data_IF_162004486217
#
_entry.id   IF_162004486217
#
_cell.length_a   1.000
_cell.length_b   1.000
_cell.length_c   1.000
_cell.angle_alpha   90.00
_cell.angle_beta   90.00
_cell.angle_gamma   90.00
#
_symmetry.space_group_name_H-M   'P 1'
#
loop_
_entity.id
_entity.type
_entity.pdbx_description
1 polymer ?
#
# COMPACT_ATOMS: atom_id res chain seq x y z
N UNK A 1 -37.92 -3.89 4.11
CA UNK A 1 -36.98 -2.84 4.86
C UNK A 1 -35.30 -3.63 4.81
N UNK A 2 -34.38 -2.08 4.53
CA UNK A 2 -33.03 -2.86 4.20
C UNK A 2 -32.25 -2.53 5.63
N UNK A 3 -31.69 -3.24 5.77
CA UNK A 3 -30.70 -3.75 6.56
C UNK A 3 -29.92 -2.65 6.46
N UNK A 4 -29.41 -1.66 7.63
CA UNK A 4 -28.34 -1.12 7.03
C UNK A 4 -27.02 -1.23 8.19
N UNK A 5 -25.97 -1.53 7.79
CA UNK A 5 -24.71 -2.00 8.06
C UNK A 5 -23.98 -0.70 8.55
N UNK A 6 -22.84 -0.96 9.50
CA UNK A 6 -21.85 0.17 10.20
C UNK A 6 -20.67 -0.66 10.40
N UNK A 7 -19.73 -0.43 10.20
CA UNK A 7 -18.32 -0.63 10.82
C UNK A 7 -17.12 0.74 11.44
N UNK A 8 -17.21 0.65 12.58
CA UNK A 8 -15.95 1.36 13.20
C UNK A 8 -14.74 1.20 12.75
N UNK A 9 -14.21 2.51 12.15
CA UNK A 9 -12.44 2.64 11.68
C UNK A 9 -11.95 3.53 12.21
N UNK A 10 -10.72 3.15 13.47
CA UNK A 10 -9.81 4.06 14.14
C UNK A 10 -9.01 4.35 13.11
N UNK A 11 -7.64 5.33 13.22
CA UNK A 11 -6.53 5.76 13.14
C UNK A 11 -6.08 6.78 14.33
N UNK A 12 -4.54 6.88 14.16
CA UNK A 12 -4.15 7.68 14.77
C UNK A 12 -3.86 8.84 14.16
N UNK A 13 -3.55 10.42 14.80
CA UNK A 13 -3.17 11.35 14.59
C UNK A 13 -2.13 11.24 13.55
N UNK A 14 -1.96 11.66 11.75
CA UNK A 14 -1.13 11.73 10.63
C UNK A 14 0.35 12.44 11.39
N UNK A 15 -0.06 13.13 12.43
CA UNK A 15 1.23 13.78 12.72
C UNK A 15 1.79 13.29 13.54
N UNK A 16 1.72 11.90 14.13
CA UNK A 16 2.64 11.09 14.66
C UNK A 16 3.64 10.49 13.71
N UNK A 17 3.37 9.91 12.64
CA UNK A 17 3.76 9.35 11.28
C UNK A 17 4.57 10.17 10.81
N UNK A 18 4.06 11.29 10.06
CA UNK A 18 4.80 12.44 9.93
C UNK A 18 6.40 12.97 10.84
N UNK A 19 6.04 12.96 12.05
CA UNK A 19 7.45 13.26 12.65
C UNK A 19 8.44 11.96 13.04
N UNK A 20 7.93 10.62 13.17
CA UNK A 20 8.62 9.31 12.87
C UNK A 20 9.34 9.40 11.48
N UNK A 21 8.55 9.90 9.93
CA UNK A 21 9.12 10.53 8.51
C UNK A 21 10.43 10.85 8.39
N UNK A 22 10.59 12.05 9.39
CA UNK A 22 11.38 12.93 8.96
C UNK A 22 12.55 12.52 10.47
N UNK A 23 12.46 11.83 10.84
CA UNK A 23 13.22 11.24 12.25
C UNK A 23 14.27 10.05 11.75
N UNK A 24 13.71 9.12 10.52
CA UNK A 24 14.32 8.30 10.42
C UNK A 24 14.18 7.62 9.40
N UNK A 25 14.96 6.38 8.89
CA UNK A 25 15.08 6.51 7.29
C UNK A 25 13.50 5.52 6.90
N UNK A 26 13.42 5.57 5.77
CA UNK A 26 12.09 4.78 5.37
C UNK A 26 11.72 3.64 5.42
N UNK A 27 12.73 2.77 5.53
CA UNK A 27 13.16 0.99 5.66
C UNK A 27 13.07 0.84 7.14
N UNK A 28 13.53 2.16 8.44
CA UNK A 28 13.14 1.73 9.34
C UNK A 28 11.87 2.23 9.98
N UNK A 29 11.01 3.26 9.60
CA UNK A 29 9.93 3.85 10.01
C UNK A 29 9.01 2.35 9.60
N UNK A 30 8.86 1.86 7.89
CA UNK A 30 7.84 0.89 7.71
C UNK A 30 8.68 -0.61 8.47
N UNK A 31 9.53 -0.45 9.06
CA UNK A 31 9.53 -1.57 10.24
C UNK A 31 8.53 -1.78 10.96
N UNK A 32 8.93 -0.32 11.84
CA UNK A 32 8.32 0.47 13.35
C UNK A 32 6.64 0.50 12.75
N UNK A 33 6.27 0.50 11.42
CA UNK A 33 4.98 0.48 10.94
C UNK A 33 4.03 -1.02 11.52
N UNK A 34 5.36 -2.10 10.47
CA UNK A 34 4.87 -3.29 10.79
C UNK A 34 4.59 -4.08 11.95
N UNK A 35 5.92 -3.31 12.84
CA UNK A 35 6.23 -4.03 14.50
C UNK A 35 4.92 -2.94 15.15
N UNK A 36 3.97 -2.26 15.15
CA UNK A 36 2.98 -1.59 15.63
C UNK A 36 3.80 -0.71 16.59
N UNK A 37 4.67 -0.22 16.45
CA UNK A 37 5.69 0.97 16.90
C UNK A 37 5.11 2.35 16.81
N UNK A 38 4.86 2.45 15.32
CA UNK A 38 4.36 3.39 14.57
C UNK A 38 3.28 3.51 13.91
N UNK A 39 2.18 4.23 14.20
CA UNK A 39 0.52 3.58 13.43
C UNK A 39 0.98 3.64 11.30
N UNK A 40 0.07 3.23 11.30
CA UNK A 40 -0.03 3.30 9.54
C UNK A 40 -0.77 4.36 9.29
N UNK A 41 -0.83 4.60 8.00
CA UNK A 41 -1.42 5.94 7.43
C UNK A 41 -3.13 5.61 7.36
N UNK A 42 -3.79 6.97 7.41
CA UNK A 42 -4.99 6.38 7.89
C UNK A 42 -5.41 5.97 6.75
N UNK A 43 -5.35 6.38 5.55
CA UNK A 43 -5.66 5.93 4.54
C UNK A 43 -5.24 4.19 4.54
N UNK A 44 -4.76 3.58 4.53
CA UNK A 44 -4.56 2.28 4.61
C UNK A 44 -5.18 1.54 5.96
N UNK A 45 -5.17 2.24 7.27
CA UNK A 45 -6.22 2.13 8.44
C UNK A 45 -7.35 1.78 7.64
N UNK A 46 -8.57 2.69 6.95
CA UNK A 46 -9.46 2.92 6.91
C UNK A 46 -9.93 1.59 5.69
N UNK A 47 -8.95 0.99 5.00
CA UNK A 47 -9.16 -0.78 4.30
C UNK A 47 -8.57 -1.23 4.67
N UNK A 48 -8.28 -1.55 6.39
CA UNK A 48 -8.23 -2.37 7.14
C UNK A 48 -6.99 -3.22 6.78
N UNK A 49 -5.64 -2.35 5.53
CA UNK A 49 -4.45 -3.36 5.82
C UNK A 49 -3.46 -2.58 6.32
N UNK A 50 -2.70 -3.93 6.41
CA UNK A 50 -1.34 -4.09 7.65
C UNK A 50 -0.34 -4.63 6.77
N UNK A 51 0.77 -3.80 7.41
CA UNK A 51 2.14 -3.88 7.11
C UNK A 51 2.34 -5.31 7.47
N UNK A 52 3.26 -6.30 6.57
CA UNK A 52 3.38 -7.96 7.07
C UNK A 52 4.73 -7.77 6.57
N UNK A 53 5.37 -7.49 5.90
CA UNK A 53 6.76 -7.54 5.46
C UNK A 53 7.48 -6.26 5.06
N UNK A 54 8.67 -5.99 5.14
CA UNK A 54 9.73 -5.01 5.02
C UNK A 54 10.71 -5.28 4.66
N UNK A 55 11.56 -5.33 3.57
CA UNK A 55 12.88 -5.42 2.91
C UNK A 55 13.26 -4.53 2.22
N UNK A 56 14.44 -4.47 1.74
CA UNK A 56 14.90 -3.50 0.76
C UNK A 56 14.71 -3.60 -0.83
N UNK A 57 13.77 -2.98 -0.98
CA UNK A 57 12.52 -2.70 -2.68
C UNK A 57 11.87 -3.92 -2.36
N UNK A 58 11.01 -4.13 -1.37
CA UNK A 58 10.49 -5.22 -1.30
C UNK A 58 9.25 -4.55 0.32
N UNK A 59 7.80 -5.01 -0.52
CA UNK A 59 7.10 -4.44 0.54
C UNK A 59 5.76 -5.78 0.78
N UNK A 60 5.44 -6.44 1.82
CA UNK A 60 3.83 -7.28 1.30
C UNK A 60 3.17 -6.29 2.71
N UNK A 61 1.96 -6.34 1.84
CA UNK A 61 0.30 -5.84 2.79
C UNK A 61 -0.27 -6.94 2.72
N UNK A 62 -1.13 -6.97 3.65
CA UNK A 62 -2.94 -7.69 3.64
C UNK A 62 -3.43 -7.24 3.98
N UNK A 63 -4.64 -7.65 3.85
CA UNK A 63 -5.85 -6.97 4.03
C UNK A 63 -7.14 -8.56 3.78
N UNK A 64 -7.84 -8.28 5.10
CA UNK A 64 -9.61 -9.13 4.70
C UNK A 64 -10.09 -8.80 3.96
N UNK A 65 -10.83 -8.96 2.80
CA UNK A 65 -11.84 -8.20 2.08
C UNK A 65 -13.14 -8.54 2.84
N UNK A 66 -13.85 -7.65 3.11
CA UNK A 66 -15.53 -7.21 3.99
C UNK A 66 -16.67 -6.83 2.89
N UNK A 67 -17.62 -6.38 3.43
CA UNK A 67 -18.74 -6.09 2.49
C UNK A 67 -18.55 -4.36 2.30
N UNK A 68 -18.14 -3.66 3.12
CA UNK A 68 -17.93 -2.02 2.54
C UNK A 68 -16.75 -2.07 1.56
N UNK A 69 -16.24 -3.14 1.34
CA UNK A 69 -14.85 -3.16 0.03
C UNK A 69 -15.49 -3.16 -1.46
N UNK A 70 -17.01 -4.08 -1.54
CA UNK A 70 -17.32 -4.33 -2.46
C UNK A 70 -18.20 -3.52 -3.22
N UNK A 71 -17.96 -3.85 -4.51
CA UNK A 71 -18.33 -3.36 -6.19
C UNK A 71 -19.68 -3.68 -5.77
N UNK A 72 -20.55 -3.06 -7.25
CA UNK A 72 -22.11 -3.71 -7.48
C UNK A 72 -22.26 -5.29 -7.65
N UNK A 73 -21.39 -5.80 -8.25
CA UNK A 73 -20.47 -7.00 -8.64
C UNK A 73 -20.52 -7.77 -8.04
N UNK A 74 -20.35 -7.61 -6.57
CA UNK A 74 -20.07 -8.12 -5.28
C UNK A 74 -18.14 -8.35 -5.41
N UNK A 75 -17.53 -7.66 -5.68
CA UNK A 75 -15.83 -7.51 -6.10
C UNK A 75 -15.84 -6.85 -5.07
N UNK A 76 -14.58 -6.82 -5.22
CA UNK A 76 -13.31 -5.46 -4.32
C UNK A 76 -13.34 -4.37 -5.78
N UNK A 77 -13.80 -3.13 -4.68
CA UNK A 77 -14.05 -2.67 -5.68
C UNK A 77 -12.17 -2.05 -6.42
N UNK A 78 -12.44 -2.20 -7.87
CA UNK A 78 -11.03 -1.85 -8.96
C UNK A 78 -9.56 -1.15 -7.67
N UNK A 79 -10.56 0.72 -7.57
CA UNK A 79 -9.98 1.92 -6.83
C UNK A 79 -9.58 1.06 -5.28
N UNK A 80 -9.67 0.29 -4.88
CA UNK A 80 -9.00 -0.46 -3.29
C UNK A 80 -7.89 -1.16 -3.74
N UNK A 81 -8.07 -2.10 -4.84
CA UNK A 81 -6.77 -2.52 -5.07
C UNK A 81 -5.60 -1.67 -5.43
N UNK A 82 -6.43 -1.10 -6.40
CA UNK A 82 -5.23 0.52 -7.49
C UNK A 82 -4.54 0.49 -5.78
N UNK A 83 -4.95 1.47 -4.67
CA UNK A 83 -4.59 2.20 -3.90
C UNK A 83 -3.94 1.15 -3.00
N UNK A 84 -3.96 -0.12 -2.89
CA UNK A 84 -3.33 -1.08 -1.53
C UNK A 84 -1.67 -1.55 -2.84
N UNK A 85 -1.76 -1.42 -4.13
CA UNK A 85 -1.03 -1.66 -4.65
C UNK A 85 -0.16 -0.45 -5.20
N UNK A 86 -0.52 0.70 -5.26
CA UNK A 86 0.14 2.26 -5.44
C UNK A 86 0.90 2.60 -3.88
N UNK A 87 0.39 2.40 -3.00
CA UNK A 87 0.76 2.28 -1.48
C UNK A 87 1.70 1.35 -1.26
N UNK A 88 2.02 -0.37 -1.84
CA UNK A 88 2.89 -1.16 -1.09
C UNK A 88 4.18 -0.93 -2.53
N UNK A 89 3.83 -0.01 -3.81
CA UNK A 89 4.99 -0.08 -4.35
C UNK A 89 5.67 0.86 -4.00
N UNK A 90 5.06 2.47 -3.80
CA UNK A 90 5.48 3.17 -3.58
C UNK A 90 6.06 3.15 -1.77
N UNK A 91 5.74 2.75 -1.72
CA UNK A 91 6.33 2.13 -0.05
C UNK A 91 8.09 1.03 -0.60
N UNK A 92 8.39 0.53 -1.04
CA UNK A 92 9.14 -0.19 -1.61
C UNK A 92 10.44 0.25 -2.35
N UNK A 93 10.09 1.71 -2.79
CA UNK A 93 10.55 2.87 -3.89
C UNK A 93 11.48 2.99 -2.50
N UNK A 94 10.51 3.51 -1.11
CA UNK A 94 10.94 4.38 -0.30
C UNK A 94 12.15 3.63 1.07
N UNK A 95 11.77 2.42 0.49
CA UNK A 95 13.11 1.99 1.33
C UNK A 95 14.41 1.68 1.02
N UNK A 96 14.34 2.50 -0.62
CA UNK A 96 15.92 2.30 -1.09
C UNK A 96 15.90 3.23 -1.55
N UNK A 97 15.58 4.60 -1.30
CA UNK A 97 16.12 6.35 -0.78
C UNK A 97 16.54 7.04 -0.52
N UNK A 98 17.34 7.50 -0.36
CA UNK A 98 17.93 8.08 1.07
C UNK A 98 16.64 9.15 1.92
N UNK A 99 16.99 9.25 3.23
CA UNK A 99 16.25 9.89 3.91
C UNK A 99 16.35 11.37 3.37
N UNK A 100 14.63 11.93 3.33
CA UNK A 100 14.52 13.23 2.97
C UNK A 100 14.40 13.28 1.32
N UNK A 101 14.63 11.95 0.39
CA UNK A 101 14.00 11.78 -0.49
C UNK A 101 12.50 11.77 -0.20
N UNK A 102 11.85 12.48 -1.26
CA UNK A 102 10.21 11.82 -1.79
C UNK A 102 10.29 11.54 -2.79
N UNK A 103 9.35 10.67 -2.73
CA UNK A 103 8.47 9.92 -4.12
C UNK A 103 7.37 10.41 -4.05
N UNK A 104 6.45 10.44 -5.42
CA UNK A 104 5.00 10.75 -5.68
C UNK A 104 4.95 10.10 -7.03
N UNK A 105 3.63 9.69 -7.08
CA UNK A 105 3.64 8.83 -8.46
C UNK A 105 3.00 9.77 -9.09
N UNK A 106 3.42 9.42 -10.70
CA UNK A 106 3.13 10.11 -11.71
C UNK A 106 1.82 9.22 -12.54
N UNK A 107 1.74 7.96 -12.34
CA UNK A 107 1.02 7.00 -13.14
C UNK A 107 1.28 5.86 -12.69
N UNK A 108 -0.39 4.95 -12.63
CA UNK A 108 -0.22 3.96 -12.56
C UNK A 108 -0.94 3.21 -13.35
N UNK A 109 -1.07 2.02 -13.59
CA UNK A 109 -2.14 1.00 -14.04
C UNK A 109 -2.21 -0.41 -13.66
N UNK A 110 -3.38 -0.48 -13.57
CA UNK A 110 -3.77 -2.08 -13.21
C UNK A 110 -4.55 -2.51 -13.53
N UNK A 111 -4.16 -4.17 -13.62
CA UNK A 111 -4.59 -4.98 -14.73
C UNK A 111 -5.41 -5.81 -13.67
N UNK A 112 -6.37 -5.63 -13.62
CA UNK A 112 -7.74 -7.07 -12.76
C UNK A 112 -7.68 -8.46 -14.05
N UNK A 113 -7.29 -9.39 -12.98
CA UNK A 113 -7.33 -10.89 -13.45
C UNK A 113 -7.93 -11.52 -13.17
N UNK A 114 -8.55 -11.63 -12.31
CA UNK A 114 -9.15 -12.22 -11.24
C UNK A 114 -10.23 -11.33 -10.39
N UNK A 115 -11.24 -11.95 -10.32
CA UNK A 115 -12.59 -11.27 -8.99
C UNK A 115 -11.67 -11.61 -7.48
N UNK A 116 -11.47 -10.36 -6.77
CA UNK A 116 -11.25 -10.43 -5.42
C UNK A 116 -12.61 -10.44 -4.71
N UNK A 117 -13.05 -11.16 -3.62
CA UNK A 117 -14.23 -11.02 -3.58
C UNK A 117 -13.96 -11.51 -1.78
N UNK A 118 -14.99 -11.81 -0.97
CA UNK A 118 -15.08 -11.97 0.24
C UNK A 118 -14.29 -13.98 0.43
N UNK A 119 -14.58 -14.03 -0.35
CA UNK A 119 -14.05 -15.65 -0.40
C UNK A 119 -12.90 -16.01 -1.17
N UNK A 120 -11.77 -15.17 -1.53
CA UNK A 120 -10.60 -14.93 -1.90
C UNK A 120 -10.00 -15.04 -0.21
N UNK A 121 -10.68 -14.74 0.66
CA UNK A 121 -9.91 -14.69 1.78
C UNK A 121 -8.93 -13.78 2.17
N UNK A 122 -7.94 -13.72 3.32
CA UNK A 122 -6.46 -12.47 3.25
C UNK A 122 -6.03 -12.31 1.93
N UNK A 123 -6.33 -11.49 1.33
CA UNK A 123 -5.35 -11.34 0.30
C UNK A 123 -3.84 -10.43 0.69
N UNK A 124 -2.82 -10.75 -0.01
CA UNK A 124 -1.56 -10.27 -0.23
C UNK A 124 -1.29 -9.41 -0.85
N UNK A 125 -0.81 -8.29 -1.05
CA UNK A 125 0.04 -6.58 -1.73
C UNK A 125 1.48 -7.09 -1.61
N UNK A 126 1.82 -7.19 -2.70
CA UNK A 126 3.35 -7.48 -2.90
C UNK A 126 3.61 -6.49 -3.62
N UNK A 127 4.36 -5.63 -3.33
CA UNK A 127 5.05 -4.36 -3.97
C UNK A 127 6.73 -4.44 -4.27
N UNK A 128 6.86 -3.91 -5.36
CA UNK A 128 8.63 -4.15 -5.41
C UNK A 128 9.33 -3.05 -6.22
N UNK A 129 10.10 -2.21 -5.84
CA UNK A 129 10.76 -1.44 -6.61
C UNK A 129 11.87 -1.71 -8.01
N UNK A 130 11.03 -1.76 -8.91
CA UNK A 130 12.22 -2.07 -10.32
C UNK A 130 13.42 -1.60 -10.55
N UNK A 131 12.96 -0.35 -10.25
CA UNK A 131 14.32 0.83 -11.17
C UNK A 131 14.20 2.10 -10.13
N UNK A 132 15.19 2.33 -9.40
CA UNK A 132 15.29 3.60 -9.19
C UNK A 132 16.62 4.56 -9.70
N UNK A 133 15.99 5.34 -10.60
CA UNK A 133 16.99 6.19 -11.68
C UNK A 133 16.71 7.75 -10.15
N UNK A 134 17.55 9.08 -10.96
CA UNK A 134 17.79 10.32 -10.34
C UNK A 134 16.77 11.12 -10.41
N UNK A 135 15.20 10.92 -11.33
CA UNK A 135 14.42 11.76 -11.44
C UNK A 135 13.41 10.99 -11.25
N UNK A 136 13.05 9.24 -11.58
CA UNK A 136 11.99 8.02 -11.88
C UNK A 136 12.40 7.29 -11.11
N UNK A 137 11.48 6.56 -10.51
CA UNK A 137 11.12 5.50 -9.92
C UNK A 137 10.46 4.42 -10.94
N UNK A 138 10.58 3.42 -11.28
CA UNK A 138 9.77 2.43 -11.51
C UNK A 138 9.42 1.15 -10.66
N UNK A 139 7.77 0.72 -10.57
CA UNK A 139 7.86 -0.02 -9.51
C UNK A 139 6.44 -1.17 -10.87
N UNK A 140 6.53 -2.25 -9.60
CA UNK A 140 5.61 -3.07 -10.38
C UNK A 140 4.65 -3.65 -8.56
N UNK A 141 3.52 -3.88 -8.53
CA UNK A 141 2.49 -4.54 -7.66
C UNK A 141 2.29 -5.80 -8.16
N UNK A 142 1.69 -6.67 -7.02
CA UNK A 142 0.48 -7.85 -7.69
C UNK A 142 -0.17 -8.19 -5.79
N UNK A 143 -1.91 -8.17 -6.83
CA UNK A 143 -2.57 -8.80 -5.22
C UNK A 143 -2.38 -10.28 -5.92
N UNK A 144 -2.22 -11.44 -4.23
CA UNK A 144 -2.77 -12.86 -4.68
C UNK A 144 -3.98 -12.95 -3.51
N UNK A 145 -4.29 -13.70 -3.32
CA UNK A 145 -5.50 -14.30 -3.05
C UNK A 145 -5.06 -15.22 -1.97
N UNK A 146 -5.75 -16.08 -0.95
CA UNK A 146 -5.18 -16.30 0.24
C UNK A 146 -4.50 -18.00 -0.25
N UNK A 147 -5.04 -18.57 -1.52
CA UNK A 147 -4.60 -19.55 -2.33
C UNK A 147 -2.84 -19.33 -2.98
N UNK A 148 -2.84 -17.96 -3.16
CA UNK A 148 -1.68 -17.79 -4.02
C UNK A 148 -2.28 -17.56 -5.46
N UNK A 149 -3.62 -17.19 -5.37
CA UNK A 149 -3.76 -17.29 -7.01
C UNK A 149 -3.20 -15.53 -7.16
N UNK A 150 -2.97 -15.11 -8.47
CA UNK A 150 -2.53 -13.76 -9.17
C UNK A 150 -4.05 -13.14 -9.61
N UNK A 151 -4.56 -12.09 -8.93
CA UNK A 151 -5.60 -11.23 -9.01
C UNK A 151 -5.22 -10.20 -9.48
N UNK A 152 -4.47 -9.69 -9.35
CA UNK A 152 -3.81 -8.36 -9.74
C UNK A 152 -2.48 -8.18 -10.13
N UNK A 153 -2.30 -7.46 -11.32
CA UNK A 153 -1.01 -6.71 -11.55
C UNK A 153 -1.30 -5.40 -11.73
N UNK A 154 0.38 -4.61 -11.35
CA UNK A 154 -0.10 -3.10 -11.43
C UNK A 154 1.93 -3.09 -11.68
N UNK A 155 1.43 -1.88 -12.88
CA UNK A 155 2.93 -0.94 -13.27
C UNK A 155 2.47 0.66 -12.89
N UNK A 156 3.97 0.92 -12.70
CA UNK A 156 3.93 2.19 -12.19
C UNK A 156 5.20 2.80 -12.07
N UNK A 157 5.27 4.39 -12.65
CA UNK A 157 6.40 5.45 -12.60
C UNK A 157 6.00 6.54 -11.37
N UNK A 158 7.07 6.40 -10.56
CA UNK A 158 7.17 7.52 -9.58
C UNK A 158 8.28 8.91 -9.77
N UNK A 159 7.97 9.93 -9.69
CA UNK A 159 8.90 11.25 -9.84
C UNK A 159 9.38 11.11 -8.39
N UNK A 160 11.03 11.14 -8.53
CA UNK A 160 11.62 11.33 -7.29
C UNK A 160 12.08 12.88 -7.02
N UNK A 161 11.77 13.32 -6.15
CA UNK A 161 12.27 14.60 -5.87
C UNK A 161 12.99 15.19 -4.47
N UNK A 162 14.27 15.72 -4.73
CA UNK A 162 15.34 15.59 -4.09
C UNK A 162 14.62 16.30 -2.64
N UNK A 163 15.42 16.09 -1.76
CA UNK A 163 15.39 16.88 -0.39
C UNK A 163 14.55 17.81 -0.68
N UNK A 164 13.65 18.62 0.38
CA UNK A 164 13.91 20.24 0.70
C UNK A 164 14.94 20.35 1.31
N UNK A 165 15.46 21.38 0.26
CA UNK A 165 16.24 22.24 0.79
C UNK A 165 15.86 23.33 1.70
N UNK A 166 15.31 23.49 2.81
CA UNK A 166 14.96 24.34 3.78
C UNK A 166 15.92 24.60 4.61
#
# INVERSE_FOLDING_TARGET
MTIKRHTTVTWADPAVLYAAHKQSTSIELFRAVRDGRVPLEPAMSLLGAKLTKVAPGEIVMEMTPAEQHLDLSGTVQPGILAALTDTAAGYAIHTRVPLGVRCATLNLQVSLLEPVTIASGRIKVVGRAVRIGSRTATCEAKVLDSAGKLCSLMGATFIVLPPDLS
#
